data_IF_815854339423
#
_entry.id   IF_815854339423
#
_cell.length_a   1.000
_cell.length_b   1.000
_cell.length_c   1.000
_cell.angle_alpha   90.00
_cell.angle_beta   90.00
_cell.angle_gamma   90.00
#
_symmetry.space_group_name_H-M   'P 1'
#
loop_
_entity.id
_entity.type
_entity.pdbx_description
1 polymer ?
#
# COMPACT_ATOMS: atom_id res chain seq x y z
N UNK A 1 5.34 -33.65 5.28
CA UNK A 1 6.24 -33.28 4.34
C UNK A 1 5.83 -32.17 3.05
N UNK A 2 4.86 -32.20 2.18
CA UNK A 2 4.55 -31.36 1.45
C UNK A 2 3.74 -30.47 2.10
N UNK A 3 2.65 -30.60 3.17
CA UNK A 3 1.84 -30.07 3.89
C UNK A 3 2.57 -28.77 4.79
N UNK A 4 4.05 -29.20 5.27
CA UNK A 4 4.50 -28.51 6.25
C UNK A 4 5.15 -27.11 5.45
N UNK A 5 5.87 -27.02 4.34
CA UNK A 5 6.39 -26.14 3.71
C UNK A 5 5.50 -25.71 3.19
N UNK A 6 4.33 -26.01 2.49
CA UNK A 6 3.01 -25.12 2.22
C UNK A 6 2.69 -24.16 3.42
N UNK A 7 2.43 -24.62 4.51
CA UNK A 7 2.73 -24.02 5.79
C UNK A 7 3.69 -22.83 5.93
N UNK A 8 4.15 -23.24 6.13
CA UNK A 8 5.66 -22.18 6.14
C UNK A 8 5.89 -21.33 5.23
N UNK A 9 5.72 -21.30 3.71
CA UNK A 9 5.63 -20.42 3.05
C UNK A 9 4.68 -19.55 3.07
N UNK A 10 3.78 -20.08 4.09
CA UNK A 10 2.41 -19.02 3.94
C UNK A 10 2.84 -18.40 5.20
N UNK A 11 3.04 -18.86 6.06
CA UNK A 11 3.35 -17.80 6.96
C UNK A 11 4.73 -16.45 6.88
N UNK A 12 5.34 -17.14 6.20
CA UNK A 12 6.41 -16.32 5.63
C UNK A 12 5.84 -14.92 4.47
N UNK A 13 5.04 -15.79 3.40
CA UNK A 13 4.42 -14.45 3.10
C UNK A 13 3.49 -13.97 3.49
N UNK A 14 2.65 -14.05 4.64
CA UNK A 14 1.91 -13.26 5.66
C UNK A 14 2.67 -12.31 6.41
N UNK A 15 4.04 -12.80 6.76
CA UNK A 15 4.64 -11.70 7.47
C UNK A 15 5.16 -10.55 6.88
N UNK A 16 6.02 -10.92 5.38
CA UNK A 16 5.65 -10.06 3.86
C UNK A 16 4.69 -9.17 3.84
N UNK A 17 3.69 -9.60 3.57
CA UNK A 17 2.36 -8.87 3.19
C UNK A 17 2.44 -7.45 4.58
N UNK A 18 2.31 -8.25 5.40
CA UNK A 18 2.31 -7.27 6.88
C UNK A 18 3.08 -5.96 6.89
N UNK A 19 4.47 -6.43 6.39
CA UNK A 19 5.77 -5.40 5.86
C UNK A 19 5.31 -5.13 4.70
N UNK A 20 5.01 -5.07 3.76
CA UNK A 20 4.59 -4.11 2.91
C UNK A 20 3.19 -3.32 2.89
N UNK A 21 1.99 -3.64 3.95
CA UNK A 21 0.94 -2.77 4.16
C UNK A 21 1.94 -1.92 5.14
N UNK A 22 2.56 -1.85 6.05
CA UNK A 22 2.83 -0.65 7.00
C UNK A 22 3.51 0.30 6.29
N UNK A 23 4.84 -0.37 4.92
CA UNK A 23 5.69 -0.22 4.01
C UNK A 23 4.83 1.55 2.92
N UNK A 24 3.49 0.90 2.47
CA UNK A 24 2.41 1.24 1.76
C UNK A 24 1.85 2.53 2.94
N UNK A 25 1.45 2.04 4.27
CA UNK A 25 1.12 2.99 4.91
C UNK A 25 1.85 4.26 5.57
N UNK A 26 2.92 3.66 5.54
CA UNK A 26 4.17 4.89 5.87
C UNK A 26 4.65 5.76 4.46
N UNK A 27 4.66 5.44 3.36
CA UNK A 27 4.30 5.82 2.70
C UNK A 27 3.45 7.10 2.46
N UNK A 28 1.83 6.39 2.42
CA UNK A 28 0.79 7.17 2.20
C UNK A 28 1.01 8.70 3.21
N UNK A 29 1.02 8.19 3.99
CA UNK A 29 1.63 9.49 5.55
C UNK A 29 2.26 10.30 5.15
N UNK A 30 3.83 9.73 4.79
CA UNK A 30 4.80 11.21 4.27
C UNK A 30 4.32 12.06 2.90
N UNK A 31 3.32 11.38 2.22
CA UNK A 31 2.92 11.57 0.80
C UNK A 31 1.88 12.69 1.44
N UNK A 32 0.79 12.89 2.44
CA UNK A 32 -0.09 13.31 3.08
C UNK A 32 0.66 14.91 3.15
N UNK A 33 1.47 14.29 4.48
CA UNK A 33 2.35 15.48 5.26
C UNK A 33 3.02 16.94 4.16
N UNK A 34 4.10 16.58 2.87
CA UNK A 34 4.41 16.40 2.34
C UNK A 34 3.50 17.34 1.17
N UNK A 35 1.93 16.74 0.66
CA UNK A 35 1.72 16.90 -0.87
C UNK A 35 0.42 16.93 -0.10
N UNK A 36 -0.18 16.53 0.21
CA UNK A 36 -1.72 17.00 -0.01
C UNK A 36 -2.52 17.88 1.05
N UNK A 37 -1.67 18.22 2.18
CA UNK A 37 -1.57 19.37 3.14
C UNK A 37 -1.32 20.43 2.06
N UNK A 38 -0.70 20.28 1.06
CA UNK A 38 -0.46 21.56 -0.03
C UNK A 38 -1.60 22.15 -1.16
N UNK A 39 -2.04 20.57 -1.20
CA UNK A 39 -3.01 20.57 -2.00
C UNK A 39 -4.40 21.70 -2.03
N UNK A 40 -4.37 22.59 -3.08
CA UNK A 40 -5.68 23.08 -3.03
C UNK A 40 -7.16 22.57 -3.02
N UNK A 41 -8.46 23.18 -2.69
CA UNK A 41 -9.17 22.41 -3.19
C UNK A 41 -9.84 22.33 -4.41
N UNK A 42 -9.43 22.67 -5.10
CA UNK A 42 -9.54 22.51 -6.74
C UNK A 42 -8.66 21.40 -7.29
N UNK A 43 -7.86 21.56 -6.77
CA UNK A 43 -6.50 20.22 -6.95
C UNK A 43 -7.14 18.87 -6.79
N UNK A 44 -8.11 19.62 -5.32
CA UNK A 44 -8.35 18.28 -4.57
C UNK A 44 -9.80 17.13 -5.03
N UNK A 45 -10.28 18.16 -5.81
CA UNK A 45 -12.09 17.96 -6.58
C UNK A 45 -11.26 17.51 -7.75
N UNK A 46 -10.42 18.28 -8.54
CA UNK A 46 -10.21 17.45 -9.77
C UNK A 46 -9.20 16.13 -9.60
N UNK A 47 -8.52 15.63 -8.78
CA UNK A 47 -8.10 14.73 -8.93
C UNK A 47 -8.67 13.78 -8.11
N UNK A 48 -10.58 13.96 -7.41
CA UNK A 48 -11.41 13.08 -6.90
C UNK A 48 -10.81 12.69 -5.93
N UNK A 49 -9.93 13.31 -4.74
CA UNK A 49 -9.68 12.91 -3.37
C UNK A 49 -10.64 12.56 -2.73
N UNK A 50 -10.87 11.32 -1.74
CA UNK A 50 -12.33 11.24 -1.01
C UNK A 50 -11.93 10.90 0.39
N UNK A 51 -12.41 11.22 0.94
CA UNK A 51 -11.91 10.73 2.59
C UNK A 51 -11.95 9.41 2.82
N UNK A 52 -11.02 8.84 3.27
CA UNK A 52 -11.29 7.20 4.58
C UNK A 52 -11.42 7.19 5.77
N UNK A 53 -12.33 5.96 6.03
CA UNK A 53 -12.92 6.14 7.49
C UNK A 53 -11.47 5.53 8.14
N UNK A 54 -10.21 6.06 8.44
CA UNK A 54 -9.21 5.87 8.85
C UNK A 54 -8.32 7.76 9.34
N UNK A 55 -8.00 7.03 10.54
CA UNK A 55 -7.75 8.56 11.04
C UNK A 55 -5.99 8.59 11.75
N UNK A 56 -5.00 9.26 11.68
CA UNK A 56 -3.84 9.16 12.78
C UNK A 56 -3.48 10.75 13.11
N UNK A 57 -3.41 10.53 14.06
CA UNK A 57 -3.35 12.17 14.73
C UNK A 57 -4.60 13.10 14.75
N UNK A 58 -5.32 12.61 14.46
CA UNK A 58 -6.47 13.53 14.01
C UNK A 58 -6.77 13.83 13.10
N UNK A 59 -5.97 13.25 12.20
CA UNK A 59 -6.23 14.07 10.54
C UNK A 59 -7.07 12.82 9.74
N UNK A 60 -7.69 13.05 9.08
CA UNK A 60 -8.82 12.37 8.58
C UNK A 60 -7.91 11.36 7.27
N UNK A 61 -7.90 10.18 7.00
CA UNK A 61 -7.50 9.58 5.63
C UNK A 61 -7.74 9.91 4.63
N UNK A 62 -7.37 10.56 3.71
CA UNK A 62 -7.87 10.84 2.02
C UNK A 62 -7.02 10.30 1.13
N UNK A 63 -7.92 9.40 0.53
CA UNK A 63 -6.55 8.95 -1.30
C UNK A 63 -7.16 9.33 -2.40
N UNK A 64 -6.36 9.57 -3.30
CA UNK A 64 -6.29 10.01 -4.85
C UNK A 64 -5.60 9.35 -5.92
N UNK A 65 -5.99 9.72 -6.74
CA UNK A 65 -5.28 8.77 -7.67
C UNK A 65 -3.96 9.52 -8.13
N UNK A 66 -3.46 10.38 -7.57
CA UNK A 66 -2.07 10.89 -7.69
C UNK A 66 -0.79 10.12 -7.10
N UNK A 67 -1.67 9.78 -5.49
CA UNK A 67 -0.83 9.15 -4.42
C UNK A 67 -1.05 7.62 -5.09
N UNK A 68 -1.73 7.07 -5.72
CA UNK A 68 -1.69 5.83 -6.12
C UNK A 68 -0.96 5.76 -7.37
N UNK A 69 -0.97 6.64 -8.10
CA UNK A 69 0.40 6.75 -8.93
C UNK A 69 1.51 6.96 -8.22
N UNK A 70 1.57 7.94 -7.42
CA UNK A 70 3.49 7.95 -7.06
C UNK A 70 3.99 6.59 -6.12
N UNK A 71 2.93 6.12 -5.29
CA UNK A 71 2.68 5.16 -4.52
C UNK A 71 3.54 3.74 -5.52
N UNK A 72 2.82 3.75 -6.51
CA UNK A 72 2.73 2.68 -7.79
C UNK A 72 4.11 2.61 -7.93
N UNK A 73 4.85 3.98 -8.53
CA UNK A 73 5.49 4.21 -9.28
C UNK A 73 6.98 4.14 -8.14
N UNK A 74 6.90 4.24 -6.60
CA UNK A 74 8.48 4.10 -6.13
C UNK A 74 7.94 2.91 -5.71
N UNK A 75 7.28 2.27 -5.11
CA UNK A 75 7.00 0.22 -4.73
C UNK A 75 7.08 -0.39 -6.13
N UNK A 76 6.88 -0.63 -7.27
CA UNK A 76 6.53 -0.97 -8.55
C UNK A 76 7.44 -2.31 -8.42
N UNK A 77 8.48 -2.37 -7.76
CA UNK A 77 9.36 -3.21 -7.48
C UNK A 77 9.28 -4.36 -6.79
N UNK A 78 9.11 -3.60 -5.78
CA UNK A 78 8.62 -4.68 -4.10
C UNK A 78 7.35 -4.98 -4.31
N UNK A 79 6.24 -4.74 -5.05
CA UNK A 79 4.89 -5.20 -5.42
C UNK A 79 5.06 -5.86 -6.58
N UNK A 80 5.82 -5.78 -7.38
CA UNK A 80 6.00 -6.95 -8.68
C UNK A 80 6.52 -8.72 -7.95
N UNK A 81 7.80 -8.17 -7.09
CA UNK A 81 8.53 -9.26 -6.44
C UNK A 81 7.76 -9.90 -5.15
N UNK A 82 6.59 -8.67 -4.46
CA UNK A 82 5.89 -9.92 -3.49
C UNK A 82 5.17 -10.54 -4.32
N UNK A 83 4.13 -10.40 -5.24
CA UNK A 83 2.85 -10.83 -5.93
C UNK A 83 3.94 -11.96 -6.46
N UNK A 84 4.98 -11.80 -6.96
CA UNK A 84 5.75 -13.11 -7.35
C UNK A 84 5.88 -13.85 -7.10
N UNK A 85 5.87 -13.79 -5.87
CA UNK A 85 6.18 -14.64 -4.58
C UNK A 85 5.10 -15.32 -3.63
N UNK A 86 4.02 -15.14 -4.06
CA UNK A 86 2.90 -15.43 -3.80
C UNK A 86 2.67 -16.77 -3.68
N UNK A 87 2.55 -17.87 -2.69
CA UNK A 87 2.53 -19.02 -2.44
C UNK A 87 1.70 -19.57 -3.20
N UNK A 88 0.63 -19.36 -3.89
CA UNK A 88 -0.23 -20.14 -4.69
C UNK A 88 -0.11 -19.45 -6.63
N UNK A 89 1.05 -19.14 -6.08
CA UNK A 89 1.51 -18.56 -7.93
C UNK A 89 2.28 -20.31 -8.47
N UNK A 90 2.50 -21.04 -7.79
CA UNK A 90 3.27 -22.59 -8.33
C UNK A 90 2.11 -23.52 -8.61
N UNK A 91 1.29 -23.34 -8.22
CA UNK A 91 0.22 -24.60 -8.22
C UNK A 91 -1.32 -24.16 -9.05
N UNK A 92 -1.01 -23.16 -10.52
CA UNK A 92 -1.43 -22.88 -11.44
C UNK A 92 -1.01 -23.34 -12.64
#
# INVERSE_FOLDING_TARGET
MQNENIQARTIDWHEESNHIKKLLLDYDWGYRKKICLKCSLETRQKLRCFSVDNFQDGIQETHCGKMDKARTQKYRKTMVNFINFHPLRNHL
#
